data_IF_062549498004
#
_entry.id   IF_062549498004
#
_cell.length_a   1.000
_cell.length_b   1.000
_cell.length_c   1.000
_cell.angle_alpha   90.00
_cell.angle_beta   90.00
_cell.angle_gamma   90.00
#
_symmetry.space_group_name_H-M   'P 1'
#
loop_
_entity.id
_entity.type
_entity.pdbx_description
1 polymer ?
#
# COMPACT_ATOMS: atom_id res chain seq x y z
N UNK A 1 8.26 -18.10 26.09
CA UNK A 1 8.25 -17.22 24.69
C UNK A 1 8.90 -15.57 25.06
N UNK A 2 9.98 -15.22 24.23
CA UNK A 2 10.80 -13.84 24.28
C UNK A 2 9.94 -13.48 22.84
N UNK A 3 9.31 -12.29 23.36
CA UNK A 3 9.23 -11.35 22.18
C UNK A 3 10.47 -10.95 21.41
N UNK A 4 10.50 -11.09 20.17
CA UNK A 4 11.41 -11.25 19.48
C UNK A 4 10.89 -9.45 19.10
N UNK A 5 11.13 -8.55 20.16
CA UNK A 5 11.21 -7.02 19.53
C UNK A 5 12.37 -6.75 18.86
N UNK A 6 12.18 -6.71 17.63
CA UNK A 6 13.39 -6.06 16.69
C UNK A 6 13.49 -4.73 17.09
N UNK A 7 15.11 -4.82 17.55
CA UNK A 7 16.10 -3.56 18.15
C UNK A 7 15.71 -2.20 17.66
N UNK A 8 14.48 -1.33 18.22
CA UNK A 8 13.93 0.02 17.89
C UNK A 8 15.27 0.52 17.03
N UNK A 9 15.18 0.79 15.77
CA UNK A 9 16.15 1.43 14.98
C UNK A 9 16.63 3.05 15.19
N UNK A 10 17.08 3.66 15.40
CA UNK A 10 18.01 5.04 15.70
C UNK A 10 17.98 6.04 14.49
N UNK A 11 17.21 5.40 13.59
CA UNK A 11 17.01 6.54 12.86
C UNK A 11 15.98 7.93 13.36
N UNK A 12 16.84 9.05 12.41
CA UNK A 12 16.03 10.56 12.71
C UNK A 12 16.27 11.77 11.79
N UNK A 13 15.33 12.07 11.12
CA UNK A 13 15.15 12.88 10.37
C UNK A 13 15.84 14.31 11.33
N UNK A 14 16.68 14.58 9.87
CA UNK A 14 17.33 15.95 10.01
C UNK A 14 16.95 17.25 9.27
N UNK A 15 16.48 16.24 7.68
CA UNK A 15 15.71 17.63 6.56
C UNK A 15 14.00 16.87 6.62
N UNK A 16 13.28 17.78 6.52
CA UNK A 16 11.85 18.17 5.81
C UNK A 16 11.96 18.84 4.70
N UNK A 17 11.85 18.53 3.74
CA UNK A 17 11.58 19.43 2.45
C UNK A 17 10.64 18.77 1.23
N UNK A 18 10.08 19.79 0.37
CA UNK A 18 9.50 19.61 -0.51
C UNK A 18 9.88 18.50 -1.93
N UNK A 19 11.23 19.17 -2.08
CA UNK A 19 12.29 17.88 -2.61
C UNK A 19 13.05 16.72 -2.36
N UNK A 20 13.35 16.81 -0.93
CA UNK A 20 14.53 15.71 0.09
C UNK A 20 13.74 16.00 1.23
N UNK A 21 13.52 14.72 2.16
CA UNK A 21 13.76 14.11 3.26
C UNK A 21 15.17 13.21 3.34
N UNK A 22 15.68 14.12 4.38
CA UNK A 22 17.10 13.10 5.00
C UNK A 22 17.01 12.44 6.32
N UNK A 23 17.55 11.20 6.45
CA UNK A 23 17.27 10.63 7.61
C UNK A 23 18.72 10.18 7.98
N UNK A 24 19.07 10.20 8.93
CA UNK A 24 20.61 9.04 9.87
C UNK A 24 20.18 7.93 10.75
N UNK A 25 21.19 7.11 10.49
CA UNK A 25 21.26 6.15 11.69
C UNK A 25 22.28 6.30 12.83
N UNK A 26 21.39 6.94 13.83
CA UNK A 26 21.86 7.12 15.10
C UNK A 26 23.04 6.06 15.36
N UNK A 27 22.64 5.27 14.97
CA UNK A 27 23.18 3.53 15.63
C UNK A 27 25.04 3.86 15.14
N UNK A 28 24.87 3.55 13.77
CA UNK A 28 25.90 3.77 13.00
C UNK A 28 26.77 4.97 12.89
N UNK A 29 26.68 6.24 13.75
CA UNK A 29 27.73 7.23 13.73
C UNK A 29 28.81 6.95 14.90
N UNK A 30 30.06 7.13 14.27
CA UNK A 30 31.56 6.85 14.79
C UNK A 30 31.58 8.08 14.99
N UNK A 31 32.26 8.56 15.77
CA UNK A 31 33.69 9.93 16.46
C UNK A 31 34.75 9.63 15.95
N UNK A 32 35.97 10.01 15.84
CA UNK A 32 37.31 9.56 15.83
C UNK A 32 37.78 10.54 15.32
N UNK A 33 38.21 11.51 16.47
CA UNK A 33 39.01 12.76 16.09
C UNK A 33 38.27 13.88 15.60
N UNK A 34 38.63 14.43 14.60
CA UNK A 34 37.64 15.98 13.63
C UNK A 34 37.35 14.61 12.71
N UNK A 35 36.83 13.64 12.54
CA UNK A 35 35.97 12.41 11.39
C UNK A 35 34.79 11.86 11.88
N UNK A 36 33.70 12.48 11.37
CA UNK A 36 32.30 11.80 11.95
C UNK A 36 31.76 11.04 10.44
N UNK A 37 31.50 9.63 11.29
CA UNK A 37 31.06 8.72 9.91
C UNK A 37 29.61 8.59 10.45
N UNK A 38 28.59 8.58 9.27
CA UNK A 38 26.97 8.03 9.73
C UNK A 38 26.35 7.47 8.15
N UNK A 39 25.53 6.08 7.91
CA UNK A 39 24.63 6.29 7.70
C UNK A 39 23.61 6.96 7.22
N UNK A 40 23.51 7.54 6.31
CA UNK A 40 22.29 8.51 6.00
C UNK A 40 21.42 7.77 4.74
N UNK A 41 19.97 8.14 5.11
CA UNK A 41 18.85 7.63 3.86
C UNK A 41 18.48 8.77 3.34
N UNK A 42 18.58 9.38 1.87
CA UNK A 42 17.76 10.45 1.05
C UNK A 42 16.94 9.74 0.72
N UNK A 43 15.70 10.29 0.88
CA UNK A 43 14.40 9.97 0.12
C UNK A 43 14.25 11.20 -0.91
N UNK A 44 13.66 11.13 -1.92
CA UNK A 44 13.27 12.34 -3.08
C UNK A 44 11.68 12.34 -3.37
N UNK A 45 11.32 13.36 -3.44
CA UNK A 45 9.90 13.54 -3.60
C UNK A 45 9.56 12.91 -5.16
N UNK A 46 10.41 13.18 -6.13
CA UNK A 46 10.49 12.56 -7.38
C UNK A 46 11.31 11.60 -7.79
N UNK A 47 10.95 10.47 -8.54
CA UNK A 47 12.63 9.70 -9.15
C UNK A 47 13.48 10.81 -9.91
N UNK A 48 14.66 10.24 -9.73
CA UNK A 48 16.13 11.05 -10.11
C UNK A 48 16.05 10.91 -12.02
N UNK A 49 17.01 10.96 -12.28
CA UNK A 49 17.30 10.57 -13.88
C UNK A 49 17.51 9.10 -13.72
N UNK A 50 18.21 8.31 -12.95
CA UNK A 50 18.43 7.09 -12.84
C UNK A 50 16.92 6.36 -12.28
N UNK A 51 15.96 6.83 -12.09
CA UNK A 51 14.72 6.55 -11.71
C UNK A 51 15.01 5.70 -10.19
N UNK A 52 15.54 6.16 -9.10
CA UNK A 52 15.85 6.13 -7.87
C UNK A 52 15.14 7.15 -7.22
N UNK A 53 14.55 6.58 -6.20
CA UNK A 53 13.61 7.44 -5.23
C UNK A 53 14.01 7.48 -3.64
N UNK A 54 15.25 6.22 -3.24
CA UNK A 54 15.73 6.42 -2.40
C UNK A 54 17.20 6.41 -2.53
N UNK A 55 18.20 6.84 -1.78
CA UNK A 55 19.32 6.30 -1.51
C UNK A 55 19.59 6.21 -0.22
N UNK A 56 20.35 5.19 0.02
CA UNK A 56 21.16 4.84 1.51
C UNK A 56 22.42 5.27 1.15
N UNK A 57 23.23 5.71 1.84
CA UNK A 57 24.41 6.44 1.75
C UNK A 57 25.64 6.32 3.15
N UNK A 58 26.77 5.88 2.97
CA UNK A 58 27.62 5.97 4.14
C UNK A 58 28.41 6.67 3.98
N UNK A 59 28.75 7.90 4.71
CA UNK A 59 29.09 9.33 4.43
C UNK A 59 30.35 9.33 5.58
N UNK A 60 31.10 10.34 5.52
CA UNK A 60 32.37 10.81 6.38
C UNK A 60 32.84 12.21 6.23
N UNK A 61 32.57 12.87 6.77
CA UNK A 61 32.85 14.37 7.19
C UNK A 61 34.09 14.78 8.21
N UNK A 62 35.20 15.25 7.69
CA UNK A 62 36.09 15.74 8.09
C UNK A 62 35.79 17.65 8.37
N UNK A 63 35.62 17.48 9.42
CA UNK A 63 34.97 18.44 10.46
C UNK A 63 36.28 19.42 10.76
N UNK A 64 37.52 19.46 10.44
CA UNK A 64 38.36 20.49 10.83
C UNK A 64 38.57 21.33 9.32
N UNK A 65 38.27 20.50 7.96
CA UNK A 65 38.57 20.81 7.20
C UNK A 65 37.49 21.05 6.04
N UNK A 66 36.09 20.94 6.55
CA UNK A 66 35.09 21.13 6.33
C UNK A 66 34.94 20.26 4.93
N UNK A 67 35.40 18.82 4.63
CA UNK A 67 35.68 18.02 3.33
C UNK A 67 34.15 17.24 4.34
N UNK A 68 33.85 16.60 2.71
CA UNK A 68 32.98 15.45 3.30
C UNK A 68 33.46 14.60 1.96
N UNK A 69 33.48 13.27 1.62
CA UNK A 69 33.25 11.94 1.03
C UNK A 69 32.10 11.00 0.87
N UNK A 70 31.99 9.97 -0.01
CA UNK A 70 30.75 9.15 -0.03
C UNK A 70 31.39 7.94 0.02
N UNK A 71 31.65 6.98 0.60
CA UNK A 71 31.93 5.64 1.10
C UNK A 71 31.52 4.70 0.44
N UNK A 72 29.87 4.46 0.59
CA UNK A 72 29.26 4.03 -0.83
C UNK A 72 28.26 4.38 -0.54
N UNK A 73 27.24 4.21 -1.53
CA UNK A 73 25.44 4.50 -1.71
C UNK A 73 24.83 3.54 -2.43
N UNK A 74 23.48 2.92 -2.40
CA UNK A 74 22.63 2.03 -3.04
C UNK A 74 21.50 2.94 -3.25
N UNK A 75 21.29 2.66 -4.29
CA UNK A 75 19.77 3.18 -4.57
C UNK A 75 18.97 2.39 -4.87
N UNK A 76 17.71 2.98 -4.93
CA UNK A 76 16.21 1.95 -4.80
C UNK A 76 15.11 2.80 -5.61
N UNK A 77 15.12 1.95 -6.76
CA UNK A 77 14.09 2.13 -7.74
C UNK A 77 12.61 2.07 -7.00
N UNK A 78 11.22 2.59 -7.57
CA UNK A 78 9.81 2.41 -7.47
C UNK A 78 9.73 0.96 -7.35
N UNK A 79 10.10 0.17 -8.36
CA UNK A 79 10.06 -0.89 -8.58
C UNK A 79 10.51 -1.81 -7.71
N UNK A 80 11.51 -1.09 -6.49
CA UNK A 80 11.84 -2.03 -5.23
C UNK A 80 13.25 -2.42 -6.26
N UNK A 81 13.71 -2.56 -7.36
CA UNK A 81 14.99 -3.01 -7.47
C UNK A 81 16.07 -2.18 -7.20
N UNK A 82 17.43 -2.50 -6.43
CA UNK A 82 18.45 -1.93 -6.45
C UNK A 82 18.98 -0.79 -7.70
N UNK A 83 19.83 -0.01 -7.25
CA UNK A 83 20.57 0.51 -8.16
C UNK A 83 21.72 0.86 -7.64
N UNK A 84 22.87 0.58 -8.08
CA UNK A 84 24.69 0.84 -8.05
C UNK A 84 24.85 1.79 -8.91
N UNK A 85 25.13 3.15 -8.90
CA UNK A 85 26.07 4.07 -10.09
C UNK A 85 27.58 3.14 -9.96
N UNK A 86 27.67 3.32 -11.35
CA UNK A 86 29.30 2.76 -11.66
C UNK A 86 30.04 3.90 -10.80
N UNK A 87 31.10 3.80 -10.09
CA UNK A 87 32.01 4.65 -9.25
C UNK A 87 32.93 5.73 -10.29
N UNK A 88 32.82 6.49 -10.02
CA UNK A 88 33.66 7.51 -11.01
C UNK A 88 35.14 7.60 -10.41
N UNK A 89 36.27 7.80 -11.20
CA UNK A 89 37.61 8.22 -10.43
C UNK A 89 37.50 9.91 -9.16
N UNK A 90 38.01 9.60 -7.89
CA UNK A 90 37.46 10.30 -7.32
C UNK A 90 36.64 10.35 -6.36
N UNK A 91 35.04 9.53 -6.70
CA UNK A 91 34.10 9.72 -5.52
C UNK A 91 34.33 9.18 -4.11
N UNK A 92 35.12 8.57 -3.70
CA UNK A 92 35.86 8.46 -2.31
C UNK A 92 36.36 9.19 -1.67
N UNK A 93 36.84 10.16 -2.59
CA UNK A 93 38.36 11.07 -1.77
C UNK A 93 37.39 12.23 -1.20
N UNK A 94 37.98 13.20 -0.84
CA UNK A 94 37.24 14.56 0.77
C UNK A 94 37.23 15.29 -0.13
N UNK A 95 35.83 16.10 -0.32
CA UNK A 95 35.76 17.27 -1.63
C UNK A 95 35.04 18.17 -0.64
N UNK A 96 35.35 19.80 -1.12
CA UNK A 96 34.74 20.90 -0.09
C UNK A 96 33.32 20.48 -0.73
N UNK A 97 32.51 20.71 0.23
CA UNK A 97 30.87 20.41 0.60
C UNK A 97 30.22 21.80 -0.17
N UNK A 98 29.72 21.95 -1.39
CA UNK A 98 29.13 23.63 -1.39
C UNK A 98 27.97 23.87 -0.64
N UNK A 99 28.01 25.43 -0.45
CA UNK A 99 27.44 25.94 1.14
C UNK A 99 25.57 25.88 0.91
N UNK A 100 25.08 25.96 -0.06
CA UNK A 100 23.69 25.84 -0.70
C UNK A 100 23.25 24.05 -1.27
N UNK A 101 23.95 23.63 -0.15
CA UNK A 101 23.77 21.83 -0.36
C UNK A 101 22.55 21.48 0.92
N UNK A 102 22.17 20.07 0.36
CA UNK A 102 21.46 18.82 1.11
C UNK A 102 23.34 18.25 1.97
N UNK A 103 23.96 18.56 1.02
CA UNK A 103 25.41 17.61 2.09
C UNK A 103 26.12 18.68 2.91
N UNK A 104 25.50 20.00 3.09
CA UNK A 104 26.25 20.81 3.93
C UNK A 104 25.26 20.67 5.28
N UNK A 105 23.91 20.43 4.82
CA UNK A 105 22.97 19.88 6.41
C UNK A 105 23.70 19.03 7.03
N UNK A 106 23.89 17.50 6.14
CA UNK A 106 24.66 16.59 6.34
C UNK A 106 26.07 16.87 7.55
N UNK A 107 26.65 17.45 6.65
CA UNK A 107 28.21 17.84 7.39
C UNK A 107 27.81 18.26 8.74
N UNK A 108 27.44 19.32 8.51
CA UNK A 108 26.87 20.27 10.02
C UNK A 108 26.47 20.07 10.92
N UNK A 109 25.68 19.12 10.40
CA UNK A 109 24.42 17.57 11.40
C UNK A 109 25.75 17.28 12.08
N UNK A 110 26.37 16.34 11.10
CA UNK A 110 27.52 15.39 11.52
C UNK A 110 28.69 15.80 13.31
N UNK A 111 28.92 17.28 12.23
CA UNK A 111 30.32 18.36 12.83
C UNK A 111 29.54 18.43 14.32
N UNK A 112 28.58 18.76 14.16
CA UNK A 112 27.62 19.08 15.77
C UNK A 112 27.97 17.93 16.59
N UNK A 113 27.96 16.57 16.42
CA UNK A 113 28.18 15.52 17.43
C UNK A 113 28.73 15.56 18.01
N UNK A 114 29.32 15.49 19.50
CA UNK A 114 30.61 15.34 19.98
C UNK A 114 31.06 14.10 20.06
N UNK A 115 30.05 13.19 20.45
CA UNK A 115 30.28 11.85 21.00
C UNK A 115 29.72 11.19 21.05
N UNK A 116 29.63 9.76 20.92
CA UNK A 116 28.52 8.65 19.71
C UNK A 116 27.30 8.91 21.02
N UNK A 117 27.66 8.68 22.34
CA UNK A 117 26.52 8.08 23.44
C UNK A 117 26.04 9.72 23.77
N UNK A 118 26.41 11.34 23.31
CA UNK A 118 25.51 12.11 23.66
C UNK A 118 24.15 12.42 22.55
N UNK A 119 23.56 13.20 22.82
CA UNK A 119 22.19 13.39 22.04
C UNK A 119 22.99 13.99 20.98
N UNK A 120 22.34 13.74 19.52
CA UNK A 120 22.44 13.49 18.15
C UNK A 120 21.55 14.22 17.30
N UNK A 121 20.79 14.88 18.03
CA UNK A 121 20.12 15.41 17.36
C UNK A 121 18.59 15.02 16.50
N UNK A 122 18.23 15.92 15.84
CA UNK A 122 17.15 15.39 15.12
C UNK A 122 15.88 14.89 15.11
N UNK A 123 14.54 15.17 14.44
CA UNK A 123 13.12 14.45 14.70
C UNK A 123 13.67 12.69 14.99
N UNK A 124 13.02 12.09 16.11
CA UNK A 124 13.50 10.32 16.03
C UNK A 124 12.15 9.77 15.20
N UNK A 125 12.42 9.03 14.34
CA UNK A 125 11.72 8.30 13.61
C UNK A 125 11.38 7.04 14.40
N UNK A 126 9.74 6.82 14.82
CA UNK A 126 9.37 5.99 15.74
C UNK A 126 8.27 5.15 14.00
N UNK A 127 8.37 5.27 12.96
CA UNK A 127 7.96 4.96 11.69
C UNK A 127 9.07 4.73 11.05
N UNK A 128 9.27 3.68 10.03
CA UNK A 128 9.60 3.76 9.10
C UNK A 128 10.20 4.91 8.23
N UNK A 129 11.24 5.26 7.82
CA UNK A 129 11.84 6.28 7.04
C UNK A 129 10.95 6.87 5.48
N UNK A 130 10.78 5.59 4.76
CA UNK A 130 10.14 5.68 3.53
C UNK A 130 8.50 6.18 3.68
N UNK A 131 8.35 5.22 4.62
CA UNK A 131 6.78 5.97 5.03
C UNK A 131 6.58 7.61 5.55
N UNK A 132 7.46 7.65 6.26
CA UNK A 132 7.92 8.91 7.00
C UNK A 132 7.76 10.29 5.59
N UNK A 133 9.19 9.78 4.84
CA UNK A 133 9.05 10.38 4.05
C UNK A 133 8.19 11.11 2.85
N UNK A 134 7.32 9.87 2.75
CA UNK A 134 6.50 10.15 1.83
C UNK A 134 5.46 10.88 2.55
N UNK A 135 5.05 11.07 3.64
CA UNK A 135 3.93 11.55 4.66
C UNK A 135 4.63 13.09 4.94
N UNK A 136 5.87 13.40 4.93
CA UNK A 136 6.11 15.07 4.68
C UNK A 136 5.83 15.47 3.57
N UNK A 137 6.50 14.76 2.64
CA UNK A 137 6.61 15.03 1.11
C UNK A 137 4.84 15.44 0.46
N UNK A 138 3.64 14.74 1.04
CA UNK A 138 2.27 14.61 1.70
C UNK A 138 1.86 15.87 2.18
N UNK A 139 2.37 16.20 3.61
CA UNK A 139 2.20 17.32 4.76
C UNK A 139 2.14 18.72 4.15
N UNK A 140 3.96 18.49 3.50
CA UNK A 140 4.37 20.28 2.54
C UNK A 140 3.36 20.44 1.53
N UNK A 141 2.80 19.78 0.44
CA UNK A 141 1.95 19.82 -0.71
C UNK A 141 0.66 20.33 0.01
N UNK A 142 0.23 20.08 1.68
CA UNK A 142 -0.96 20.59 1.76
C UNK A 142 -0.52 22.19 2.40
N UNK A 143 0.95 22.91 2.31
CA UNK A 143 1.07 24.09 3.63
C UNK A 143 1.79 23.82 4.66
N UNK A 144 1.74 22.44 5.11
CA UNK A 144 2.56 22.66 6.53
C UNK A 144 3.98 23.44 6.60
N UNK A 145 4.87 23.39 7.54
CA UNK A 145 5.88 24.24 8.03
C UNK A 145 6.61 22.77 7.79
N UNK A 146 7.86 22.65 7.43
CA UNK A 146 8.86 21.97 7.31
C UNK A 146 9.03 21.29 9.12
N UNK A 147 8.82 21.44 9.83
CA UNK A 147 8.95 21.22 11.50
C UNK A 147 7.63 20.07 11.79
N UNK A 148 6.52 21.17 11.70
CA UNK A 148 5.32 20.25 11.68
C UNK A 148 4.99 19.42 11.06
N UNK A 149 5.75 19.21 9.46
CA UNK A 149 5.84 17.56 8.99
C UNK A 149 6.57 16.83 9.06
N UNK A 150 7.52 16.91 9.61
CA UNK A 150 8.90 16.35 10.08
C UNK A 150 8.00 15.77 11.81
N UNK A 151 7.77 16.65 12.32
CA UNK A 151 6.98 16.11 13.90
C UNK A 151 5.44 14.95 13.75
N UNK A 152 4.58 14.96 12.58
CA UNK A 152 3.86 14.25 12.12
C UNK A 152 4.31 13.43 11.58
N UNK A 153 5.36 13.18 10.83
CA UNK A 153 5.40 12.09 9.90
C UNK A 153 6.52 10.93 10.62
N UNK A 154 6.53 11.74 11.87
CA UNK A 154 7.83 10.38 12.53
C UNK A 154 6.90 9.71 13.63
N UNK A 155 5.97 9.52 13.48
CA UNK A 155 5.30 8.24 14.35
C UNK A 155 3.76 7.24 13.23
N UNK A 156 4.09 5.67 14.30
CA UNK A 156 2.81 5.16 13.41
C UNK A 156 2.07 5.46 14.70
N UNK A 157 0.78 5.74 14.54
CA UNK A 157 -0.34 6.06 15.23
C UNK A 157 -1.43 4.90 15.35
N UNK A 158 -0.80 4.14 16.39
CA UNK A 158 -1.67 2.86 17.22
C UNK A 158 -2.92 3.22 17.58
N UNK A 159 -3.30 4.39 17.69
CA UNK A 159 -4.73 4.94 18.43
C UNK A 159 -4.90 6.53 18.52
N UNK A 160 -6.17 6.45 18.67
CA UNK A 160 -6.99 7.81 17.94
C UNK A 160 -6.48 8.93 19.14
N UNK A 161 -5.79 9.06 20.62
CA UNK A 161 -5.90 9.69 21.42
C UNK A 161 -4.43 10.36 20.94
N UNK A 162 -3.57 9.20 21.03
CA UNK A 162 -1.87 9.80 20.17
C UNK A 162 -2.06 10.77 19.18
N UNK A 163 -2.83 10.28 18.15
CA UNK A 163 -2.97 11.09 17.20
C UNK A 163 -3.64 12.20 17.00
N UNK A 164 -4.81 12.61 18.06
CA UNK A 164 -5.54 13.82 18.39
C UNK A 164 -4.27 14.63 19.03
N UNK A 165 -3.67 13.93 19.96
CA UNK A 165 -2.60 14.52 20.37
C UNK A 165 -1.30 15.28 20.29
N UNK A 166 -1.01 14.95 19.32
CA UNK A 166 0.01 15.44 17.98
C UNK A 166 -0.79 16.56 17.01
N UNK A 167 -1.59 16.35 16.69
CA UNK A 167 -2.33 17.09 16.24
C UNK A 167 -2.66 18.71 16.19
N UNK A 168 -3.03 18.36 18.17
CA UNK A 168 -2.90 19.69 19.09
C UNK A 168 -1.78 20.19 19.46
N UNK A 169 -0.55 19.24 19.74
CA UNK A 169 0.73 19.79 19.99
C UNK A 169 0.99 20.77 18.53
N UNK A 170 0.99 20.15 17.72
CA UNK A 170 1.63 20.85 16.20
C UNK A 170 0.39 21.45 15.97
N UNK A 171 -0.45 22.38 16.93
CA UNK A 171 -1.01 23.24 16.25
C UNK A 171 -2.22 23.69 14.96
N UNK A 172 -2.81 22.18 14.74
CA UNK A 172 -3.35 21.67 13.66
C UNK A 172 -4.58 22.36 13.75
N UNK A 173 -4.99 23.30 13.04
CA UNK A 173 -6.47 23.76 12.64
C UNK A 173 -7.34 22.77 12.20
N UNK A 174 -8.42 23.09 13.21
CA UNK A 174 -9.47 22.05 12.84
C UNK A 174 -9.96 21.63 11.47
N UNK A 175 -9.93 22.63 11.04
CA UNK A 175 -10.38 22.45 9.43
C UNK A 175 -9.41 21.97 8.61
N UNK A 176 -8.06 21.68 8.93
CA UNK A 176 -7.16 20.80 7.89
C UNK A 176 -6.94 19.53 8.68
N UNK A 177 -7.52 19.31 9.71
CA UNK A 177 -7.21 17.88 10.14
C UNK A 177 -7.34 17.05 9.52
N UNK A 178 -8.64 16.85 8.60
CA UNK A 178 -8.96 15.50 7.66
C UNK A 178 -8.30 15.34 6.54
N UNK A 179 -7.55 16.47 5.84
CA UNK A 179 -6.66 16.88 5.04
C UNK A 179 -5.28 16.20 5.71
N UNK A 180 -4.92 16.88 6.14
CA UNK A 180 -3.46 16.28 6.77
C UNK A 180 -3.32 14.59 7.86
N UNK A 181 -4.95 14.19 8.08
CA UNK A 181 -5.03 12.62 8.22
C UNK A 181 -4.96 11.62 7.35
N UNK A 182 -5.19 12.45 6.02
CA UNK A 182 -5.36 11.91 4.43
C UNK A 182 -4.31 11.27 4.27
N UNK A 183 -3.28 12.54 4.37
CA UNK A 183 -1.80 12.43 4.06
C UNK A 183 -1.06 11.42 5.31
N UNK A 184 -1.23 11.22 6.08
CA UNK A 184 -0.83 10.75 7.35
C UNK A 184 -1.52 9.25 6.99
N UNK A 185 -2.36 8.60 5.82
CA UNK A 185 -2.71 7.58 6.30
C UNK A 185 -2.41 6.21 6.73
N UNK A 186 -1.33 5.98 5.15
CA UNK A 186 -0.03 5.01 5.42
C UNK A 186 0.10 4.70 7.07
N UNK A 187 0.39 5.84 7.74
CA UNK A 187 0.96 5.87 9.32
C UNK A 187 -0.41 5.93 10.42
N UNK A 188 -1.03 6.20 10.15
CA UNK A 188 -2.57 5.52 10.93
C UNK A 188 -3.27 4.21 11.26
N UNK A 189 -3.28 3.30 12.15
CA UNK A 189 -3.43 1.86 12.05
C UNK A 189 -4.96 2.16 12.07
N UNK A 190 -5.59 1.17 11.36
CA UNK A 190 -7.19 1.65 11.62
C UNK A 190 -7.97 1.48 12.73
N UNK A 191 -7.44 1.11 13.89
CA UNK A 191 -8.12 1.61 15.31
C UNK A 191 -7.71 2.68 15.83
N UNK A 192 -6.71 3.90 15.05
CA UNK A 192 -6.42 4.97 15.09
C UNK A 192 -6.91 6.11 14.15
N UNK A 193 -7.96 5.60 13.34
CA UNK A 193 -8.28 5.87 12.43
C UNK A 193 -9.71 6.89 12.94
N UNK A 194 -9.91 7.88 13.21
CA UNK A 194 -11.22 8.83 13.76
C UNK A 194 -12.14 7.91 12.84
N UNK A 195 -12.92 7.35 14.08
CA UNK A 195 -14.70 7.00 13.82
C UNK A 195 -15.18 8.04 12.31
N UNK A 196 -15.70 7.46 11.04
CA UNK A 196 -16.20 8.04 9.91
C UNK A 196 -17.07 8.94 10.72
N UNK A 197 -17.27 10.61 10.50
CA UNK A 197 -17.84 11.35 11.29
C UNK A 197 -19.67 10.64 11.28
N UNK A 198 -19.76 10.86 12.49
CA UNK A 198 -20.82 11.05 13.39
C UNK A 198 -21.90 12.02 12.90
N UNK A 199 -22.44 11.88 11.50
CA UNK A 199 -23.75 13.10 11.47
C UNK A 199 -24.50 13.25 12.33
N UNK A 200 -24.56 14.35 12.62
CA UNK A 200 -25.51 14.87 14.14
C UNK A 200 -26.51 14.05 14.46
N UNK A 201 -26.38 13.11 15.75
CA UNK A 201 -28.00 12.15 16.17
C UNK A 201 -29.29 12.91 15.11
N UNK A 202 -29.57 14.27 15.69
CA UNK A 202 -30.49 14.69 15.34
C UNK A 202 -31.20 14.88 13.72
N UNK A 203 -30.12 15.12 12.58
CA UNK A 203 -30.58 15.04 11.37
C UNK A 203 -30.81 13.80 11.15
N UNK A 204 -30.22 12.89 11.20
CA UNK A 204 -30.54 11.43 10.73
C UNK A 204 -31.64 10.59 11.70
N UNK A 205 -32.08 11.47 12.75
CA UNK A 205 -33.02 10.59 13.28
C UNK A 205 -34.73 11.21 12.78
N UNK A 206 -34.13 12.66 12.16
CA UNK A 206 -35.50 13.21 11.93
C UNK A 206 -35.61 13.22 10.27
N UNK A 207 -35.28 12.56 9.72
CA UNK A 207 -35.38 11.12 8.50
C UNK A 207 -36.72 10.68 8.54
N UNK A 208 -36.80 9.90 9.62
CA UNK A 208 -37.55 8.60 10.09
C UNK A 208 -37.09 7.54 9.41
N UNK A 209 -35.82 7.18 8.82
CA UNK A 209 -35.08 6.63 8.43
C UNK A 209 -34.35 5.95 9.51
N UNK A 210 -33.74 5.98 10.65
CA UNK A 210 -33.17 5.30 11.38
C UNK A 210 -33.47 4.19 11.87
N UNK A 211 -33.32 2.82 11.70
CA UNK A 211 -33.97 1.75 12.38
C UNK A 211 -33.12 0.48 11.98
N UNK A 212 -33.77 -0.94 12.55
CA UNK A 212 -33.75 -2.18 11.48
C UNK A 212 -34.40 -2.60 10.52
N UNK A 213 -34.31 -2.90 9.90
CA UNK A 213 -35.43 -3.66 8.05
C UNK A 213 -34.34 -4.51 8.02
N UNK A 214 -35.06 -5.79 8.58
CA UNK A 214 -35.24 -6.93 8.22
C UNK A 214 -36.18 -7.53 7.59
N UNK A 215 -35.83 -8.91 6.65
CA UNK A 215 -36.92 -9.54 5.40
C UNK A 215 -36.13 -11.17 5.87
N UNK A 216 -37.02 -11.69 6.41
CA UNK A 216 -36.75 -13.24 5.84
C UNK A 216 -38.06 -13.98 5.67
N UNK A 217 -37.28 -15.20 4.55
CA UNK A 217 -38.30 -16.10 4.03
C UNK A 217 -37.32 -17.28 3.70
N UNK A 218 -38.02 -18.42 2.61
CA UNK A 218 -37.34 -19.83 2.84
C UNK A 218 -36.06 -19.48 1.59
N UNK A 219 -34.65 -20.01 2.55
CA UNK A 219 -33.47 -19.80 2.13
C UNK A 219 -33.43 -18.61 1.19
N UNK A 220 -33.71 -17.13 2.16
CA UNK A 220 -33.25 -15.69 1.97
C UNK A 220 -33.61 -15.28 3.63
N UNK A 221 -32.10 -14.33 4.01
CA UNK A 221 -32.45 -13.97 5.49
C UNK A 221 -31.54 -12.11 5.00
N UNK A 222 -32.26 -11.10 4.85
CA UNK A 222 -31.29 -9.95 4.55
C UNK A 222 -31.83 -9.16 5.72
N UNK A 223 -31.30 -8.33 5.84
CA UNK A 223 -31.37 -6.79 6.72
C UNK A 223 -30.13 -5.78 6.61
N UNK A 224 -31.14 -4.58 6.86
CA UNK A 224 -30.31 -3.58 6.88
C UNK A 224 -29.88 -2.83 8.61
N UNK A 225 -29.07 -2.54 8.86
CA UNK A 225 -29.34 -1.57 10.13
C UNK A 225 -29.44 0.05 9.70
N UNK A 226 -29.50 0.97 9.87
CA UNK A 226 -29.69 2.80 9.64
C UNK A 226 -29.43 3.20 11.03
N UNK A 227 -28.44 2.97 11.41
CA UNK A 227 -27.76 3.50 13.16
C UNK A 227 -27.86 5.32 12.70
N UNK A 228 -28.11 6.08 13.96
CA UNK A 228 -28.27 7.01 14.32
C UNK A 228 -27.01 7.98 14.37
N UNK A 229 -26.28 7.38 14.15
CA UNK A 229 -24.74 7.77 14.03
C UNK A 229 -24.40 8.04 12.69
N UNK A 230 -25.44 7.91 11.64
CA UNK A 230 -25.07 8.31 10.18
C UNK A 230 -24.32 6.76 9.62
N UNK A 231 -24.03 5.89 10.05
CA UNK A 231 -23.54 4.44 10.04
C UNK A 231 -24.58 3.06 9.66
N UNK A 232 -24.10 2.70 8.73
CA UNK A 232 -25.27 1.41 8.51
C UNK A 232 -24.24 -0.50 8.48
N UNK A 233 -25.09 -0.97 8.32
CA UNK A 233 -24.91 -2.62 8.15
C UNK A 233 -25.76 -2.91 7.42
N UNK A 234 -25.18 -3.92 6.68
CA UNK A 234 -26.05 -4.67 5.43
C UNK A 234 -25.52 -5.63 5.73
N UNK A 235 -26.37 -7.08 4.99
CA UNK A 235 -26.09 -8.20 5.30
C UNK A 235 -27.68 -9.01 4.72
N UNK A 236 -27.24 -10.05 3.66
CA UNK A 236 -27.63 -11.03 2.78
C UNK A 236 -27.27 -12.31 2.95
N UNK A 237 -28.23 -13.25 3.07
CA UNK A 237 -27.82 -14.62 2.81
C UNK A 237 -28.38 -15.37 1.87
N UNK A 238 -28.74 -15.62 0.65
CA UNK A 238 -29.52 -16.45 -0.47
C UNK A 238 -28.78 -17.59 -0.74
N UNK A 239 -29.55 -19.27 -0.12
CA UNK A 239 -28.32 -20.13 -0.99
C UNK A 239 -27.07 -20.08 -0.17
N UNK A 240 -26.24 -20.09 -1.37
CA UNK A 240 -24.48 -20.17 -1.57
C UNK A 240 -24.21 -18.53 -1.37
N UNK A 241 -24.89 -17.67 -1.41
CA UNK A 241 -24.44 -16.36 -1.51
C UNK A 241 -24.82 -15.41 0.02
N UNK A 242 -23.99 -14.91 0.37
CA UNK A 242 -23.67 -14.10 1.76
C UNK A 242 -22.89 -13.15 1.24
N UNK A 243 -23.94 -11.68 1.58
CA UNK A 243 -23.37 -10.42 1.18
C UNK A 243 -23.04 -9.51 2.55
N UNK A 244 -22.19 -9.23 3.21
CA UNK A 244 -21.96 -8.32 3.92
C UNK A 244 -21.40 -6.58 3.50
N UNK A 245 -21.99 -6.07 3.97
CA UNK A 245 -21.24 -4.46 3.75
C UNK A 245 -21.87 -3.49 5.03
N UNK A 246 -20.71 -2.42 5.45
CA UNK A 246 -20.91 -1.05 6.38
C UNK A 246 -20.42 -0.13 5.55
N UNK A 247 -20.61 1.00 6.10
CA UNK A 247 -20.03 2.16 5.95
C UNK A 247 -20.98 3.26 6.31
N UNK A 248 -21.07 4.58 5.83
CA UNK A 248 -21.82 5.74 5.94
C UNK A 248 -23.39 5.93 5.40
N UNK A 249 -24.07 6.48 5.70
CA UNK A 249 -25.75 6.58 4.75
C UNK A 249 -25.62 8.11 5.20
N UNK A 250 -26.92 8.68 4.13
CA UNK A 250 -27.23 10.16 4.03
C UNK A 250 -28.71 9.99 3.78
N UNK A 251 -29.74 11.02 3.86
CA UNK A 251 -30.89 10.76 3.41
C UNK A 251 -31.04 12.19 2.54
N UNK A 252 -31.92 11.86 1.43
CA UNK A 252 -32.02 12.97 0.58
C UNK A 252 -33.80 12.82 0.45
N UNK A 253 -34.37 13.34 1.18
CA UNK A 253 -36.22 13.14 1.33
C UNK A 253 -36.39 11.53 1.37
N UNK A 254 -37.02 10.82 0.75
CA UNK A 254 -37.34 9.72 0.66
C UNK A 254 -36.59 8.71 0.21
N UNK A 255 -35.19 9.09 -0.16
CA UNK A 255 -33.94 8.14 -0.90
C UNK A 255 -33.01 8.12 0.58
N UNK A 256 -32.77 6.95 0.69
CA UNK A 256 -30.67 6.51 1.40
C UNK A 256 -29.92 6.44 0.37
N UNK A 257 -28.80 6.99 0.33
CA UNK A 257 -27.99 6.80 0.20
C UNK A 257 -26.66 6.16 1.13
N UNK A 258 -25.89 5.06 0.32
CA UNK A 258 -25.33 3.91 1.64
C UNK A 258 -23.78 4.29 0.94
N UNK A 259 -22.65 4.05 1.27
CA UNK A 259 -21.68 4.54 0.91
C UNK A 259 -20.56 3.88 2.00
N UNK A 260 -19.83 2.60 1.06
CA UNK A 260 -19.44 1.19 2.21
C UNK A 260 -18.01 2.13 2.33
N UNK A 261 -17.31 1.66 3.33
CA UNK A 261 -16.27 2.08 3.99
C UNK A 261 -14.74 1.48 2.80
N UNK A 262 -15.29 0.32 2.42
CA UNK A 262 -13.94 -0.04 1.40
C UNK A 262 -14.91 -0.03 -0.28
N UNK A 263 -13.97 0.35 -1.20
CA UNK A 263 -14.08 -0.14 -2.54
C UNK A 263 -14.27 -1.18 -2.84
N UNK A 264 -15.04 -2.09 -3.09
CA UNK A 264 -15.01 -3.25 -3.48
C UNK A 264 -14.62 -3.49 -5.04
N UNK A 265 -13.24 -3.96 -4.56
CA UNK A 265 -12.73 -4.16 -5.99
C UNK A 265 -13.52 -5.38 -6.60
N UNK A 266 -13.52 -5.34 -7.85
CA UNK A 266 -14.28 -7.01 -8.52
C UNK A 266 -13.26 -7.43 -8.32
N UNK A 267 -13.61 -9.01 -8.47
CA UNK A 267 -12.92 -10.11 -8.45
C UNK A 267 -12.21 -10.27 -10.29
N UNK A 268 -11.32 -10.64 -10.61
CA UNK A 268 -10.80 -10.27 -11.91
C UNK A 268 -10.11 -12.06 -12.27
N UNK A 269 -10.00 -12.43 -13.27
CA UNK A 269 -9.49 -13.09 -13.96
C UNK A 269 -8.53 -13.00 -14.55
N UNK A 270 -7.27 -13.55 -14.55
CA UNK A 270 -5.65 -13.49 -15.30
C UNK A 270 -5.09 -14.65 -15.89
N UNK A 271 -4.36 -14.47 -17.22
CA UNK A 271 -3.61 -15.76 -17.46
C UNK A 271 -2.57 -16.36 -16.22
N UNK A 272 -2.10 -17.70 -16.02
CA UNK A 272 -1.23 -17.63 -15.29
C UNK A 272 -0.39 -18.47 -16.11
N UNK A 273 0.23 -19.60 -15.18
CA UNK A 273 1.11 -21.01 -16.18
C UNK A 273 0.50 -21.46 -17.23
N UNK A 274 1.38 -21.93 -18.04
CA UNK A 274 1.08 -22.38 -19.19
C UNK A 274 2.18 -23.35 -20.10
N UNK A 275 1.61 -24.59 -19.71
CA UNK A 275 2.69 -25.89 -19.99
C UNK A 275 2.04 -26.95 -21.07
N UNK A 276 2.38 -27.81 -21.51
CA UNK A 276 2.34 -28.73 -22.35
C UNK A 276 2.14 -30.26 -21.60
N UNK A 277 0.78 -30.53 -21.96
CA UNK A 277 0.41 -32.05 -21.33
C UNK A 277 0.30 -33.40 -22.16
N UNK A 278 0.73 -34.07 -22.90
CA UNK A 278 0.69 -35.37 -23.77
C UNK A 278 -0.67 -36.11 -23.10
N UNK A 279 -1.42 -35.53 -21.80
CA UNK A 279 -2.26 -36.46 -21.30
C UNK A 279 -3.82 -36.24 -21.65
N UNK A 280 -3.78 -35.18 -22.26
CA UNK A 280 -4.92 -34.58 -22.27
C UNK A 280 -4.74 -33.55 -23.84
N UNK A 281 -6.17 -33.47 -24.29
CA UNK A 281 -6.50 -32.51 -25.45
C UNK A 281 -6.42 -30.75 -25.10
N UNK A 282 -6.89 -30.81 -24.16
CA UNK A 282 -6.59 -29.04 -23.28
C UNK A 282 -7.71 -29.59 -22.07
N UNK A 283 -6.67 -28.71 -20.52
CA UNK A 283 -7.20 -28.53 -19.76
C UNK A 283 -7.15 -27.01 -18.90
N UNK A 284 -8.37 -26.57 -18.53
CA UNK A 284 -8.44 -25.35 -18.22
C UNK A 284 -8.15 -25.12 -16.09
N UNK A 285 -7.66 -24.39 -15.73
CA UNK A 285 -7.50 -24.43 -14.33
C UNK A 285 -7.96 -23.28 -13.61
N UNK A 286 -8.37 -22.82 -12.63
CA UNK A 286 -8.46 -21.87 -12.36
C UNK A 286 -8.04 -21.85 -10.66
N UNK A 287 -7.27 -20.99 -10.00
CA UNK A 287 -6.31 -21.18 -9.11
C UNK A 287 -6.68 -19.84 -8.39
N UNK A 288 -6.45 -20.04 -7.08
CA UNK A 288 -6.07 -18.88 -6.44
C UNK A 288 -4.97 -18.17 -6.46
N UNK A 289 -4.29 -16.59 -6.06
CA UNK A 289 -3.18 -16.88 -6.01
C UNK A 289 -2.35 -17.38 -4.83
N UNK A 290 -2.58 -18.15 -4.35
CA UNK A 290 -2.00 -19.26 -3.62
C UNK A 290 -1.93 -20.58 -4.25
N UNK A 291 -2.54 -21.00 -5.70
CA UNK A 291 -2.24 -22.04 -6.05
C UNK A 291 -3.50 -23.24 -5.68
N UNK A 292 -4.53 -22.61 -4.90
CA UNK A 292 -5.51 -23.82 -4.85
C UNK A 292 -6.51 -23.36 -5.62
N UNK A 293 -7.05 -24.67 -6.47
CA UNK A 293 -7.97 -24.74 -7.51
C UNK A 293 -9.20 -24.64 -6.82
N UNK A 294 -10.18 -23.26 -7.68
CA UNK A 294 -11.18 -23.27 -7.84
C UNK A 294 -12.35 -23.99 -8.42
N UNK A 295 -12.99 -24.43 -7.67
CA UNK A 295 -14.20 -25.13 -8.40
C UNK A 295 -15.67 -24.16 -8.06
N UNK A 296 -16.42 -24.65 -9.41
CA UNK A 296 -17.81 -23.82 -9.89
C UNK A 296 -17.38 -22.57 -10.38
N UNK A 297 -16.21 -22.23 -11.24
CA UNK A 297 -16.57 -21.37 -12.28
C UNK A 297 -17.08 -21.92 -13.63
N UNK A 298 -17.74 -20.92 -14.35
CA UNK A 298 -18.55 -21.52 -15.47
C UNK A 298 -17.53 -21.06 -16.70
N UNK A 299 -17.06 -22.00 -17.40
CA UNK A 299 -16.59 -21.54 -18.84
C UNK A 299 -17.28 -21.68 -19.99
N UNK A 300 -17.16 -21.04 -21.47
CA UNK A 300 -17.56 -21.62 -22.42
C UNK A 300 -16.03 -21.48 -23.51
N UNK A 301 -15.74 -22.79 -24.18
CA UNK A 301 -14.39 -22.65 -25.04
C UNK A 301 -15.17 -22.44 -25.88
N UNK A 302 -14.62 -21.35 -27.10
CA UNK A 302 -15.16 -21.08 -28.57
C UNK A 302 -14.25 -22.24 -29.44
N UNK A 303 -15.14 -22.77 -30.52
CA UNK A 303 -14.41 -23.47 -31.26
C UNK A 303 -13.76 -23.19 -32.89
N UNK A 304 -13.00 -23.97 -33.33
CA UNK A 304 -12.76 -23.61 -34.99
C UNK A 304 -13.80 -23.29 -35.96
N UNK A 305 -15.07 -24.62 -35.79
CA UNK A 305 -16.10 -24.36 -36.43
C UNK A 305 -17.70 -23.23 -35.76
N UNK A 306 -17.25 -22.45 -35.29
CA UNK A 306 -18.26 -21.57 -34.43
C UNK A 306 -19.08 -21.87 -33.51
N UNK A 307 -18.76 -23.46 -32.74
CA UNK A 307 -19.39 -24.18 -31.66
C UNK A 307 -18.84 -23.91 -29.93
N UNK A 308 -19.25 -23.59 -29.69
CA UNK A 308 -19.14 -23.76 -27.77
C UNK A 308 -19.09 -24.91 -27.17
N UNK A 309 -18.16 -25.13 -26.55
CA UNK A 309 -18.03 -26.40 -24.97
C UNK A 309 -18.47 -25.39 -23.90
N UNK A 310 -19.67 -25.49 -23.12
CA UNK A 310 -19.75 -25.05 -22.01
C UNK A 310 -19.67 -25.88 -20.87
N UNK A 311 -19.35 -25.57 -19.75
CA UNK A 311 -18.87 -26.67 -18.19
C UNK A 311 -18.17 -25.62 -17.15
N UNK A 312 -18.28 -26.11 -16.02
CA UNK A 312 -17.75 -25.65 -14.72
C UNK A 312 -16.25 -25.75 -14.54
N UNK A 313 -15.61 -25.52 -13.84
CA UNK A 313 -14.17 -26.12 -13.05
C UNK A 313 -14.43 -26.70 -12.29
N UNK A 314 -13.94 -27.89 -11.81
CA UNK A 314 -13.58 -28.86 -10.52
C UNK A 314 -12.01 -28.23 -9.81
N UNK A 315 -12.01 -28.60 -8.88
CA UNK A 315 -10.69 -28.32 -7.94
C UNK A 315 -9.35 -28.70 -8.89
N UNK A 316 -9.38 -29.51 -9.47
CA UNK A 316 -8.44 -30.39 -10.21
C UNK A 316 -8.48 -29.64 -11.84
N UNK A 317 -9.51 -28.87 -12.16
CA UNK A 317 -9.67 -28.01 -12.97
C UNK A 317 -10.95 -28.48 -14.25
N UNK A 318 -10.95 -27.98 -15.58
CA UNK A 318 -12.02 -29.31 -16.77
C UNK A 318 -11.34 -29.36 -17.88
N UNK A 319 -11.81 -30.44 -18.30
CA UNK A 319 -11.07 -31.06 -19.68
C UNK A 319 -12.11 -30.78 -20.73
N UNK A 320 -11.63 -30.68 -21.91
CA UNK A 320 -12.13 -30.91 -23.06
C UNK A 320 -12.85 -32.23 -23.07
N UNK A 321 -14.01 -32.50 -23.45
CA UNK A 321 -14.56 -33.74 -23.63
C UNK A 321 -13.85 -34.55 -24.92
N UNK A 322 -13.79 -36.07 -24.11
CA UNK A 322 -13.19 -37.03 -25.17
C UNK A 322 -13.94 -37.32 -26.18
N UNK A 323 -13.38 -36.90 -27.75
CA UNK A 323 -14.49 -36.66 -28.74
C UNK A 323 -14.79 -36.00 -29.85
N UNK A 324 -13.92 -34.32 -29.08
CA UNK A 324 -14.63 -33.12 -29.31
C UNK A 324 -12.88 -32.91 -30.19
N UNK A 325 -13.45 -32.91 -31.53
CA UNK A 325 -12.69 -32.89 -33.26
C UNK A 325 -12.44 -31.23 -33.50
N UNK A 326 -13.75 -30.24 -33.02
CA UNK A 326 -12.81 -28.68 -33.37
C UNK A 326 -12.01 -28.01 -32.24
N UNK A 327 -10.94 -27.43 -33.33
CA UNK A 327 -10.08 -27.01 -32.42
C UNK A 327 -10.38 -25.88 -31.46
N UNK A 328 -10.20 -25.91 -30.12
CA UNK A 328 -10.27 -24.62 -29.02
C UNK A 328 -9.44 -23.53 -29.65
N UNK A 329 -10.43 -22.23 -29.63
CA UNK A 329 -10.00 -20.49 -29.75
C UNK A 329 -9.81 -20.13 -28.70
N UNK A 330 -10.84 -20.41 -27.65
CA UNK A 330 -10.76 -18.89 -27.30
C UNK A 330 -11.67 -19.65 -25.68
N UNK A 331 -11.04 -19.26 -25.06
CA UNK A 331 -11.95 -19.33 -23.43
C UNK A 331 -12.57 -17.77 -22.74
N UNK A 332 -13.73 -18.01 -21.75
CA UNK A 332 -14.41 -17.14 -20.98
C UNK A 332 -14.38 -17.90 -19.97
N UNK A 333 -14.78 -17.52 -19.08
CA UNK A 333 -15.07 -17.81 -17.26
C UNK A 333 -16.11 -16.98 -16.73
N UNK A 334 -16.96 -17.45 -16.32
CA UNK A 334 -18.06 -16.51 -15.01
C UNK A 334 -18.51 -16.73 -14.20
N UNK A 335 -18.49 -16.42 -13.28
CA UNK A 335 -19.74 -16.44 -12.16
C UNK A 335 -20.49 -15.65 -11.42
N UNK A 336 -21.55 -15.98 -12.18
CA UNK A 336 -22.91 -14.64 -12.50
C UNK A 336 -23.56 -14.23 -11.31
N UNK A 337 -23.36 -14.57 -10.04
CA UNK A 337 -23.58 -14.33 -8.95
C UNK A 337 -22.76 -13.42 -8.02
N UNK A 338 -21.39 -13.22 -8.80
CA UNK A 338 -20.28 -12.47 -7.99
C UNK A 338 -20.09 -10.98 -9.29
N UNK A 339 -21.36 -11.38 -10.40
CA UNK A 339 -20.81 -10.29 -11.12
C UNK A 339 -19.54 -10.64 -12.04
N UNK A 340 -19.30 -11.99 -11.97
CA UNK A 340 -17.52 -11.96 -12.77
C UNK A 340 -17.60 -12.29 -14.16
N UNK A 341 -16.94 -11.90 -14.82
CA UNK A 341 -17.28 -12.03 -16.48
C UNK A 341 -15.84 -11.95 -16.89
N UNK A 342 -14.93 -12.92 -17.12
CA UNK A 342 -13.72 -13.10 -17.74
C UNK A 342 -13.46 -12.33 -19.31
N UNK A 343 -12.48 -11.25 -19.97
CA UNK A 343 -12.48 -11.43 -21.32
C UNK A 343 -12.09 -12.78 -22.10
N UNK A 344 -12.44 -12.84 -23.02
CA UNK A 344 -12.23 -13.98 -23.85
C UNK A 344 -10.15 -14.11 -23.95
N UNK A 345 -9.97 -15.31 -23.41
CA UNK A 345 -8.44 -15.32 -23.80
C UNK A 345 -8.47 -16.81 -25.00
N UNK A 346 -7.45 -16.21 -25.45
CA UNK A 346 -6.98 -16.78 -26.66
C UNK A 346 -6.06 -18.18 -25.84
N UNK A 347 -6.60 -19.47 -27.00
CA UNK A 347 -6.06 -20.52 -27.02
C UNK A 347 -4.93 -20.68 -28.35
N UNK A 348 -3.63 -20.83 -28.07
CA UNK A 348 -2.95 -21.54 -28.97
C UNK A 348 -2.47 -23.14 -28.64
N UNK A 349 -2.94 -23.94 -28.82
CA UNK A 349 -2.83 -25.41 -28.34
C UNK A 349 -1.22 -26.27 -28.91
N UNK A 350 -0.93 -25.36 -29.76
CA UNK A 350 0.44 -25.27 -30.66
C UNK A 350 1.83 -24.95 -29.26
N UNK A 351 1.23 -23.88 -28.70
CA UNK A 351 2.04 -23.36 -27.29
C UNK A 351 1.63 -24.21 -26.24
N UNK A 352 0.81 -24.44 -26.13
CA UNK A 352 0.23 -24.78 -24.34
C UNK A 352 -1.07 -25.69 -24.42
N UNK A 353 -1.42 -26.62 -23.85
CA UNK A 353 -2.68 -27.82 -23.54
C UNK A 353 -3.53 -27.64 -22.36
N UNK A 354 -1.90 -27.19 -21.23
CA UNK A 354 -2.48 -26.85 -19.77
C UNK A 354 -2.67 -25.89 -19.67
N UNK A 355 -3.47 -25.22 -19.36
CA UNK A 355 -3.23 -24.04 -19.32
C UNK A 355 -4.28 -23.02 -17.77
N UNK A 356 -3.65 -22.88 -17.10
CA UNK A 356 -4.07 -22.27 -15.86
C UNK A 356 -4.23 -20.39 -15.80
N UNK A 357 -5.11 -20.51 -14.64
CA UNK A 357 -6.02 -19.22 -14.42
C UNK A 357 -5.98 -18.53 -13.30
N UNK A 358 -5.57 -17.18 -12.76
CA UNK A 358 -5.66 -16.66 -11.42
C UNK A 358 -6.78 -16.01 -11.22
N UNK A 359 -7.89 -16.48 -10.20
CA UNK A 359 -8.41 -15.70 -9.81
C UNK A 359 -8.24 -14.85 -8.57
N UNK A 360 -8.14 -13.29 -8.67
CA UNK A 360 -8.03 -12.64 -7.60
C UNK A 360 -9.01 -12.16 -7.15
N UNK A 361 -9.19 -12.27 -5.88
CA UNK A 361 -10.72 -11.21 -5.23
C UNK A 361 -10.87 -10.27 -5.13
#
# INVERSE_FOLDING_TARGET
>A
MASDVEPRRDERMIVASDEMVITFDGASVKVRDTLRTAHVSLYMAKPDEHGAIRYGIDVEADCRRNMQREVASVGNRTDGSSLTLPLEPGDHDFKPVPHESFGRVIQEHLCGIKGEKVWKGGVYLYAPGDMAARSVFALLALGLENEQAAQLSSYIYTDSDMLKTTLDAQKIAPERRAAVMKALDPQIAPEAKPPPPIIPFASAVATGHVGKYVHSEMELAAGLWLKADGTFQYWLTVGSLDETAKGSWTASGARIKLVNDHPVKPPTITLGPATKDESTSLSLKIVTPLGRGVPGVDLTVGLADGKTEEGYTQADGWTLPVGQKSEPRWVTFSMESYGLRSPRFAIDLRVANALVYVLTP
#
